data_IF_334084015360
#
_entry.id   IF_334084015360
#
_cell.length_a   1.000
_cell.length_b   1.000
_cell.length_c   1.000
_cell.angle_alpha   90.00
_cell.angle_beta   90.00
_cell.angle_gamma   90.00
#
_symmetry.space_group_name_H-M   'P 1'
#
loop_
_entity.id
_entity.type
_entity.pdbx_description
1 polymer ?
#
# COMPACT_ATOMS: atom_id res chain seq x y z
N UNK A 1 -21.36 -12.46 -14.64
CA UNK A 1 -21.77 -11.35 -13.36
C UNK A 1 -20.29 -12.05 -12.96
N UNK A 2 -19.36 -11.04 -12.54
CA UNK A 2 -18.32 -11.05 -12.29
C UNK A 2 -18.08 -10.92 -10.96
N UNK A 3 -16.82 -11.87 -10.17
CA UNK A 3 -16.42 -11.94 -8.82
C UNK A 3 -15.74 -10.78 -8.15
N UNK A 4 -15.36 -10.02 -9.27
CA UNK A 4 -15.01 -8.47 -8.90
C UNK A 4 -15.43 -7.44 -8.31
N UNK A 5 -16.10 -7.27 -7.36
CA UNK A 5 -16.94 -6.37 -6.84
C UNK A 5 -16.26 -5.13 -6.87
N UNK A 6 -16.69 -4.06 -6.56
CA UNK A 6 -16.12 -2.90 -6.50
C UNK A 6 -15.35 -2.49 -5.38
N UNK A 7 -15.50 -3.46 -4.19
CA UNK A 7 -14.84 -3.38 -2.68
C UNK A 7 -13.00 -4.05 -3.43
N UNK A 8 -13.53 -4.98 -4.12
CA UNK A 8 -12.26 -5.41 -4.32
C UNK A 8 -11.52 -5.18 -4.96
N UNK A 9 -12.13 -4.45 -6.33
CA UNK A 9 -11.61 -3.51 -7.44
C UNK A 9 -10.51 -2.06 -6.20
N UNK A 10 -11.68 -1.67 -5.34
CA UNK A 10 -10.75 -0.70 -4.59
C UNK A 10 -9.41 -0.95 -3.83
N UNK A 11 -9.84 -2.40 -2.96
CA UNK A 11 -8.78 -3.01 -2.72
C UNK A 11 -7.46 -3.44 -3.21
N UNK A 12 -7.69 -4.24 -4.46
CA UNK A 12 -6.81 -4.27 -5.00
C UNK A 12 -5.79 -2.94 -5.81
N UNK A 13 -6.79 -2.13 -6.44
CA UNK A 13 -6.17 -0.72 -6.86
C UNK A 13 -5.33 0.05 -5.76
N UNK A 14 -5.59 0.34 -4.47
CA UNK A 14 -4.80 0.57 -3.51
C UNK A 14 -3.68 0.02 -2.99
N UNK A 15 -3.71 -1.56 -2.98
CA UNK A 15 -2.31 -2.43 -3.31
C UNK A 15 -1.51 -1.99 -3.89
N UNK A 16 -1.85 -2.36 -5.03
CA UNK A 16 -0.86 -1.85 -6.24
C UNK A 16 -0.23 -0.59 -6.39
N UNK A 17 -1.53 0.39 -5.85
CA UNK A 17 -0.92 2.04 -5.66
C UNK A 17 0.76 2.41 -4.74
N UNK A 18 -0.11 1.75 -3.66
CA UNK A 18 1.49 1.82 -2.28
C UNK A 18 2.04 0.85 -2.27
N UNK A 19 1.84 -0.61 -2.66
CA UNK A 19 2.99 -1.71 -1.99
C UNK A 19 3.76 -2.21 -3.28
N UNK A 20 2.76 -1.67 -5.02
CA UNK A 20 3.54 -1.57 -5.70
C UNK A 20 3.41 -3.51 -6.25
N UNK A 21 2.93 -4.12 -5.74
CA UNK A 21 2.87 -5.60 -6.15
C UNK A 21 1.25 -5.79 -5.22
N UNK A 22 0.69 -7.45 -5.87
CA UNK A 22 -0.07 -8.11 -5.17
C UNK A 22 -0.42 -9.56 -6.00
N UNK A 23 -0.52 -10.19 -4.95
CA UNK A 23 -1.15 -11.72 -5.02
C UNK A 23 -2.07 -12.36 -4.50
N UNK A 24 -2.72 -13.29 -4.68
CA UNK A 24 -3.41 -14.19 -4.57
C UNK A 24 -3.72 -13.72 -2.76
N UNK A 25 -2.70 -13.84 -1.82
CA UNK A 25 -2.87 -13.80 -0.14
C UNK A 25 -3.49 -13.35 0.20
N UNK A 26 -3.07 -11.86 -0.81
CA UNK A 26 -3.60 -10.60 -0.11
C UNK A 26 -5.44 -10.53 0.09
N UNK A 27 -6.02 -11.13 -1.17
CA UNK A 27 -7.37 -11.40 -1.48
C UNK A 27 -7.91 -12.07 -0.25
N UNK A 28 -6.95 -13.37 -0.09
CA UNK A 28 -7.58 -14.16 0.78
C UNK A 28 -7.36 -14.07 2.45
N UNK A 29 -6.64 -13.62 2.56
CA UNK A 29 -6.52 -12.69 4.10
C UNK A 29 -7.27 -11.56 4.40
N UNK A 30 -7.77 -10.95 3.25
CA UNK A 30 -8.95 -9.65 3.47
C UNK A 30 -10.07 -10.21 3.32
N UNK A 31 -10.27 -11.02 2.52
CA UNK A 31 -12.00 -11.51 2.12
C UNK A 31 -12.49 -12.82 2.93
N UNK A 32 -10.68 -13.47 3.22
CA UNK A 32 -11.78 -15.05 3.47
C UNK A 32 -12.31 -15.97 2.57
N UNK A 33 -11.48 -15.69 1.42
CA UNK A 33 -11.97 -16.42 -0.31
C UNK A 33 -11.22 -17.12 -0.31
N UNK A 34 -11.59 -18.44 -1.17
CA UNK A 34 -10.39 -19.45 -1.57
C UNK A 34 -9.64 -18.99 -2.66
N UNK A 35 -8.99 -19.57 -2.83
CA UNK A 35 -7.55 -19.31 -3.95
C UNK A 35 -8.15 -19.52 -4.78
N UNK A 36 -8.90 -20.18 -5.26
CA UNK A 36 -9.54 -20.13 -6.80
C UNK A 36 -9.86 -18.57 -7.46
N UNK A 37 -11.34 -18.37 -5.98
CA UNK A 37 -11.97 -16.89 -5.83
C UNK A 37 -10.77 -15.97 -6.36
N UNK A 38 -9.58 -15.95 -5.02
CA UNK A 38 -8.62 -15.15 -5.90
C UNK A 38 -8.20 -14.61 -6.76
N UNK A 39 -7.50 -16.01 -7.28
CA UNK A 39 -6.94 -15.87 -8.59
C UNK A 39 -7.44 -15.61 -9.86
N UNK A 40 -9.08 -16.10 -9.63
CA UNK A 40 -10.33 -15.12 -10.87
C UNK A 40 -10.02 -13.87 -10.52
N UNK A 41 -10.79 -13.32 -9.44
CA UNK A 41 -10.40 -12.08 -9.25
C UNK A 41 -9.21 -10.90 -9.79
N UNK A 42 -7.98 -11.09 -9.70
CA UNK A 42 -6.92 -10.98 -10.25
C UNK A 42 -6.78 -10.89 -11.75
N UNK A 43 -7.26 -12.23 -12.15
CA UNK A 43 -7.28 -12.81 -13.71
C UNK A 43 -8.23 -11.89 -14.53
N UNK A 44 -9.80 -11.33 -13.40
CA UNK A 44 -10.69 -10.53 -14.23
C UNK A 44 -10.44 -8.99 -14.02
N UNK A 45 -9.80 -8.79 -13.38
CA UNK A 45 -8.71 -6.71 -13.34
C UNK A 45 -7.63 -7.23 -14.17
N UNK A 46 -6.74 -7.89 -14.45
CA UNK A 46 -5.77 -8.13 -15.33
C UNK A 46 -6.43 -7.76 -16.89
N UNK A 47 -7.44 -9.09 -17.03
CA UNK A 47 -8.08 -8.60 -18.76
C UNK A 47 -8.85 -7.19 -18.74
N UNK A 48 -9.27 -6.50 -17.85
CA UNK A 48 -9.81 -5.63 -17.84
C UNK A 48 -8.62 -4.52 -18.27
N UNK A 49 -8.14 -4.48 -17.44
CA UNK A 49 -6.29 -3.42 -17.37
C UNK A 49 -5.11 -4.22 -17.61
N UNK A 50 -5.03 -5.01 -18.61
CA UNK A 50 -3.74 -5.28 -19.09
C UNK A 50 -2.47 -4.73 -18.84
N UNK A 51 -2.79 -3.60 -18.98
CA UNK A 51 -1.36 -2.58 -19.42
C UNK A 51 -0.90 -2.12 -17.42
N UNK A 52 -1.60 -2.25 -16.41
CA UNK A 52 -1.43 -1.56 -15.18
C UNK A 52 -0.98 -3.04 -14.47
N UNK A 53 -0.57 -4.19 -14.74
CA UNK A 53 0.23 -5.25 -13.88
C UNK A 53 0.63 -6.56 -14.92
N UNK A 54 2.21 -6.83 -14.82
CA UNK A 54 2.81 -7.37 -14.80
C UNK A 54 2.82 -8.81 -14.19
N UNK A 55 2.94 -10.51 -14.16
CA UNK A 55 2.90 -11.32 -13.35
C UNK A 55 4.79 -11.30 -13.51
N UNK A 56 5.23 -11.83 -12.43
CA UNK A 56 6.61 -11.69 -11.82
C UNK A 56 6.72 -13.26 -11.48
N UNK A 57 7.46 -14.18 -11.93
CA UNK A 57 7.33 -15.76 -11.06
C UNK A 57 8.22 -15.38 -10.03
N UNK A 58 9.43 -14.34 -9.82
CA UNK A 58 9.95 -15.00 -9.03
C UNK A 58 9.65 -14.18 -7.30
N UNK A 59 9.18 -12.90 -8.21
CA UNK A 59 8.01 -12.65 -6.27
C UNK A 59 7.12 -13.08 -6.07
N UNK A 60 7.03 -14.16 -7.07
CA UNK A 60 5.39 -15.02 -7.13
C UNK A 60 4.33 -14.13 -6.99
N UNK A 61 4.31 -12.89 -7.74
CA UNK A 61 2.83 -11.69 -7.46
C UNK A 61 2.90 -11.01 -8.64
N UNK A 62 1.61 -10.22 -8.98
CA UNK A 62 1.74 -9.35 -9.84
C UNK A 62 2.23 -7.58 -9.94
N UNK A 63 2.81 -7.25 -10.49
CA UNK A 63 3.58 -6.36 -10.33
C UNK A 63 3.24 -5.13 -10.73
N UNK A 64 3.48 -4.00 -10.24
CA UNK A 64 2.54 -2.67 -10.85
C UNK A 64 3.83 -2.44 -12.59
N UNK A 65 2.87 -2.47 -13.64
CA UNK A 65 4.00 -1.64 -14.62
C UNK A 65 3.96 -0.35 -14.69
N UNK A 66 5.24 0.37 -15.43
CA UNK A 66 5.46 1.83 -15.41
C UNK A 66 4.18 2.33 -16.34
N UNK A 67 3.61 1.17 -17.35
CA UNK A 67 2.08 2.36 -18.23
C UNK A 67 0.77 2.41 -16.71
N UNK A 68 1.25 2.18 -15.35
CA UNK A 68 -0.41 1.54 -14.69
C UNK A 68 -0.96 2.99 -14.98
N UNK A 69 -2.34 2.99 -14.99
CA UNK A 69 -2.91 4.00 -15.20
C UNK A 69 -4.22 4.01 -13.66
N UNK A 70 -4.14 4.53 -12.45
CA UNK A 70 -5.20 4.24 -11.82
C UNK A 70 -6.57 5.04 -12.38
N UNK A 71 -7.24 3.21 -12.02
CA UNK A 71 -8.91 3.90 -12.42
C UNK A 71 -9.78 4.16 -11.47
N UNK A 72 -9.38 3.77 -10.00
CA UNK A 72 -10.20 4.77 -8.85
C UNK A 72 -9.74 5.80 -8.74
N UNK A 73 -10.67 6.65 -8.45
CA UNK A 73 -10.48 8.63 -7.83
C UNK A 73 -9.98 8.27 -6.74
N UNK A 74 -9.93 7.24 -5.73
CA UNK A 74 -9.57 7.69 -4.10
C UNK A 74 -8.86 6.50 -3.86
N UNK A 75 -7.39 6.86 -3.97
CA UNK A 75 -6.20 6.63 -4.01
C UNK A 75 -5.33 7.31 -2.79
N UNK A 76 -5.84 8.38 -1.69
CA UNK A 76 -5.44 8.94 -0.66
C UNK A 76 -4.46 8.11 -0.01
N UNK A 77 -3.39 8.26 1.01
CA UNK A 77 -3.00 7.33 2.08
C UNK A 77 -4.16 7.06 2.99
N UNK A 78 -4.92 8.28 3.55
CA UNK A 78 -6.00 7.39 4.43
C UNK A 78 -6.95 6.36 4.39
N UNK A 79 -7.34 6.23 2.51
CA UNK A 79 -8.15 5.11 2.21
C UNK A 79 -7.56 4.11 1.83
N UNK A 80 -6.19 4.41 1.80
CA UNK A 80 -4.81 2.73 2.09
C UNK A 80 -4.23 2.29 3.13
N UNK A 81 -5.02 3.26 4.08
CA UNK A 81 -4.78 2.93 5.54
C UNK A 81 -6.27 2.14 6.09
N UNK A 82 -6.81 2.96 5.78
CA UNK A 82 -8.41 2.45 6.17
C UNK A 82 -8.52 0.85 5.41
N UNK A 83 -8.14 0.76 4.30
CA UNK A 83 -8.47 -0.70 3.40
C UNK A 83 -7.48 -1.44 3.93
N UNK A 84 -6.01 -1.48 4.36
CA UNK A 84 -5.36 -2.37 5.22
C UNK A 84 -5.75 -2.47 6.73
N UNK A 85 -6.23 -1.76 7.47
CA UNK A 85 -6.59 -1.41 8.77
C UNK A 85 -8.05 -2.04 9.30
N UNK A 86 -8.95 -2.55 8.28
CA UNK A 86 -10.19 -2.52 8.41
C UNK A 86 -10.54 -4.22 8.74
N UNK A 87 -9.19 -5.16 8.61
CA UNK A 87 -9.45 -6.17 9.28
C UNK A 87 -9.60 -6.39 10.70
N UNK A 88 -9.15 -5.02 11.56
CA UNK A 88 -9.26 -4.96 12.82
C UNK A 88 -10.55 -4.37 12.91
N UNK A 89 -11.62 -5.08 13.71
CA UNK A 89 -12.75 -4.85 14.00
C UNK A 89 -12.72 -3.46 14.90
N UNK A 90 -12.92 -2.21 14.05
CA UNK A 90 -12.77 -1.07 15.54
C UNK A 90 -13.90 -1.22 16.65
N UNK A 91 -13.15 -1.60 17.79
CA UNK A 91 -13.92 -1.67 19.04
C UNK A 91 -14.07 -0.14 19.25
N UNK A 92 -15.07 0.84 18.45
CA UNK A 92 -15.63 1.89 18.52
C UNK A 92 -16.38 1.85 19.90
N UNK A 93 -14.93 2.25 21.09
CA UNK A 93 -16.05 2.41 22.43
C UNK A 93 -16.99 3.70 22.11
N UNK A 94 -17.49 3.32 23.24
CA UNK A 94 -19.17 4.45 23.21
C UNK A 94 -18.73 6.06 23.32
N UNK A 95 -17.01 6.48 23.46
CA UNK A 95 -16.62 8.03 24.06
C UNK A 95 -16.33 8.88 23.04
N UNK A 96 -16.34 8.13 21.49
CA UNK A 96 -16.02 8.70 20.76
C UNK A 96 -16.88 9.79 20.10
N UNK A 97 -17.60 10.02 20.82
CA UNK A 97 -18.85 10.89 20.32
C UNK A 97 -18.34 12.42 20.63
N UNK A 98 -16.98 13.08 21.25
CA UNK A 98 -17.17 13.85 21.86
C UNK A 98 -15.80 14.74 21.11
N UNK A 99 -14.49 13.40 20.57
CA UNK A 99 -13.87 14.19 19.91
C UNK A 99 -13.93 14.41 18.37
N UNK A 100 -13.84 15.43 17.86
CA UNK A 100 -13.57 15.12 16.30
C UNK A 100 -12.33 15.16 16.16
N UNK A 101 -11.92 13.65 15.57
CA UNK A 101 -10.69 13.61 15.47
C UNK A 101 -10.11 14.33 14.11
N UNK A 102 -9.46 15.08 14.67
CA UNK A 102 -8.81 16.01 13.14
C UNK A 102 -7.78 15.59 12.77
N UNK A 103 -8.10 15.24 11.89
CA UNK A 103 -7.35 14.23 10.61
C UNK A 103 -5.93 15.12 10.16
N UNK A 104 -4.90 14.71 11.00
CA UNK A 104 -3.88 15.66 10.45
C UNK A 104 -3.95 16.18 8.35
N UNK A 105 -3.80 16.79 8.49
CA UNK A 105 -3.37 17.05 6.39
C UNK A 105 -2.68 16.29 6.07
N UNK A 106 -2.55 14.75 5.73
CA UNK A 106 -1.67 14.43 5.20
C UNK A 106 -1.33 15.05 3.81
N UNK A 107 -0.25 16.25 3.85
CA UNK A 107 0.20 16.74 2.43
C UNK A 107 0.75 15.18 1.38
N UNK A 108 0.61 15.84 0.23
CA UNK A 108 0.55 15.01 -1.23
C UNK A 108 1.48 13.85 -1.08
N UNK A 109 1.15 12.74 -0.22
CA UNK A 109 2.25 11.76 -0.05
C UNK A 109 2.69 11.16 -1.67
N UNK A 110 3.30 11.17 -2.36
CA UNK A 110 3.98 10.47 -3.53
C UNK A 110 3.85 8.96 -3.17
N UNK A 111 3.26 8.12 -3.69
CA UNK A 111 3.25 6.20 -3.87
C UNK A 111 4.82 6.08 -4.17
N UNK A 112 5.39 6.49 -5.34
CA UNK A 112 6.59 6.15 -5.58
C UNK A 112 7.70 6.49 -4.45
N UNK A 113 7.55 7.45 -4.04
CA UNK A 113 8.72 8.05 -2.27
C UNK A 113 8.34 6.74 -1.23
N UNK A 114 6.96 5.76 -1.16
CA UNK A 114 6.42 5.54 -0.02
C UNK A 114 6.71 3.56 -0.31
N UNK A 115 6.73 3.53 -2.08
CA UNK A 115 6.81 1.73 -1.94
C UNK A 115 8.08 1.44 -1.64
N UNK A 116 9.41 2.14 -1.98
CA UNK A 116 10.90 1.20 -1.40
C UNK A 116 10.20 1.32 0.09
N UNK A 117 9.76 2.42 0.75
CA UNK A 117 10.13 2.05 2.22
C UNK A 117 8.84 0.92 2.55
N UNK A 118 7.61 0.77 1.97
CA UNK A 118 6.68 -0.44 2.65
C UNK A 118 7.77 -2.05 2.12
N UNK A 119 8.26 -1.87 0.77
CA UNK A 119 9.17 -3.30 0.25
C UNK A 119 10.12 -3.42 1.46
N UNK A 120 10.87 -2.66 1.91
CA UNK A 120 11.80 -3.10 2.46
C UNK A 120 11.45 -3.21 4.10
N UNK A 121 10.45 -2.63 4.56
CA UNK A 121 9.17 -3.57 5.77
C UNK A 121 8.88 -4.91 5.59
N UNK A 122 8.35 -5.18 4.40
CA UNK A 122 7.64 -6.40 4.28
C UNK A 122 9.03 -7.17 4.14
N UNK A 123 10.32 -7.25 3.17
CA UNK A 123 11.62 -7.77 2.62
C UNK A 123 12.45 -7.74 3.97
N UNK A 124 12.63 -6.60 5.23
CA UNK A 124 13.27 -6.86 6.38
C UNK A 124 14.33 -6.42 5.75
N UNK A 125 14.23 -5.48 4.50
CA UNK A 125 15.52 -4.97 4.02
C UNK A 125 16.22 -2.95 4.78
N UNK A 126 17.55 -2.96 4.94
CA UNK A 126 17.28 -1.37 5.18
C UNK A 126 17.54 -0.49 4.35
N UNK A 127 17.07 0.87 4.73
CA UNK A 127 17.18 1.76 3.81
C UNK A 127 18.09 2.81 4.37
N UNK A 128 18.39 3.37 3.11
CA UNK A 128 19.25 4.65 3.31
C UNK A 128 18.27 6.28 2.85
N UNK A 129 18.27 6.55 3.53
CA UNK A 129 16.99 8.15 3.69
C UNK A 129 17.72 9.12 3.97
N UNK A 130 17.85 9.86 2.96
CA UNK A 130 18.52 11.42 2.88
C UNK A 130 17.66 12.28 3.79
N UNK A 131 17.54 13.00 4.74
CA UNK A 131 16.82 13.99 5.65
C UNK A 131 17.14 15.01 5.34
N UNK A 132 16.14 16.34 4.88
CA UNK A 132 16.63 17.58 4.57
C UNK A 132 16.04 18.21 5.91
N UNK A 133 16.20 18.81 6.84
CA UNK A 133 15.43 20.03 7.49
C UNK A 133 15.44 21.13 7.07
N UNK A 134 14.15 21.58 7.16
CA UNK A 134 13.57 23.22 6.96
C UNK A 134 14.13 24.18 7.78
N UNK A 135 15.40 23.92 8.93
CA UNK A 135 15.99 24.73 9.79
C UNK A 135 17.04 25.32 9.27
N UNK A 136 17.67 24.65 7.71
CA UNK A 136 18.99 25.24 7.30
C UNK A 136 18.93 24.65 5.89
N UNK A 137 19.02 25.83 5.25
CA UNK A 137 19.39 26.19 4.00
C UNK A 137 20.74 26.67 4.35
N UNK A 138 21.47 25.58 4.22
CA UNK A 138 22.73 25.49 4.12
C UNK A 138 23.04 23.84 4.07
N UNK A 139 23.89 23.72 2.52
CA UNK A 139 24.16 22.57 2.18
C UNK A 139 25.13 22.05 3.18
N UNK A 140 24.88 20.90 3.92
CA UNK A 140 25.92 19.80 4.58
C UNK A 140 25.51 18.46 3.98
N UNK A 141 26.34 17.82 3.28
CA UNK A 141 26.45 16.03 3.29
C UNK A 141 26.98 15.80 4.61
N UNK A 142 25.54 15.57 5.62
CA UNK A 142 25.83 14.96 6.70
C UNK A 142 25.88 13.54 7.01
N UNK A 143 27.53 12.89 6.75
CA UNK A 143 27.18 11.72 6.83
C UNK A 143 27.09 10.96 7.56
N UNK A 144 25.96 10.91 7.96
CA UNK A 144 24.82 9.74 9.40
C UNK A 144 25.60 8.42 9.39
N UNK A 145 26.51 8.61 10.81
CA UNK A 145 27.07 7.28 11.12
C UNK A 145 25.91 6.88 11.69
N UNK A 146 25.66 5.12 11.57
CA UNK A 146 25.25 4.22 11.65
C UNK A 146 24.53 4.63 13.29
N UNK A 147 23.62 4.02 13.56
CA UNK A 147 22.43 3.89 14.96
C UNK A 147 21.54 2.61 14.21
N UNK A 148 21.71 1.40 14.19
CA UNK A 148 20.78 0.23 14.10
C UNK A 148 19.59 0.29 15.07
N UNK A 149 18.50 0.61 14.39
CA UNK A 149 17.53 0.66 14.93
C UNK A 149 17.01 -0.55 14.41
N UNK A 150 17.12 -2.01 14.99
CA UNK A 150 16.32 -3.18 14.86
C UNK A 150 14.99 -3.45 15.40
N UNK A 151 14.37 -2.50 13.98
CA UNK A 151 13.04 -2.79 14.96
C UNK A 151 12.71 -4.39 14.45
N UNK A 152 12.99 -5.23 15.42
CA UNK A 152 12.35 -6.92 15.52
C UNK A 152 10.94 -6.63 14.68
N UNK A 153 10.59 -7.52 13.84
CA UNK A 153 9.40 -8.08 13.37
C UNK A 153 8.40 -7.83 14.57
#
# INVERSE_FOLDING_TARGET
>A
MGILSAAKFHFIEQLIWWEGQINDNHLIEKYNITRVQASTILKEYRQTYPDNLYYDQSANAYLIDDKFTAKNQFLNVTDYLHVITSTVKPTKSKLTLCAIEVEAPLRNINPQQVRPILKAIREQLAIDIGYISQCEKSALKKHAAYSTLSLIA
#
